data_IF_462790900247
#
_entry.id   IF_462790900247
#
_cell.length_a   1.000
_cell.length_b   1.000
_cell.length_c   1.000
_cell.angle_alpha   90.00
_cell.angle_beta   90.00
_cell.angle_gamma   90.00
#
_symmetry.space_group_name_H-M   'P 1'
#
loop_
_entity.id
_entity.type
_entity.pdbx_description
1 polymer ?
#
# COMPACT_ATOMS: atom_id res chain seq x y z
N UNK A 1 -5.80 62.58 50.79
CA UNK A 1 -6.35 61.42 49.80
C UNK A 1 -6.51 60.14 50.09
N UNK A 2 -7.01 59.84 50.92
CA UNK A 2 -8.02 59.28 51.12
C UNK A 2 -8.80 58.92 50.77
N UNK A 3 -9.22 57.53 49.84
CA UNK A 3 -9.58 56.87 50.87
C UNK A 3 -10.02 55.37 50.37
N UNK A 4 -9.73 54.21 50.94
CA UNK A 4 -10.33 53.10 51.41
C UNK A 4 -10.96 51.95 50.13
N UNK A 5 -10.42 50.81 50.09
CA UNK A 5 -10.05 49.83 51.22
C UNK A 5 -11.14 48.76 51.31
N UNK A 6 -10.84 47.44 50.62
CA UNK A 6 -10.93 46.53 51.58
C UNK A 6 -10.80 45.00 51.03
N UNK A 7 -9.93 44.52 51.71
CA UNK A 7 -9.29 43.12 51.76
C UNK A 7 -10.63 42.38 52.51
N UNK A 8 -11.55 41.20 52.05
CA UNK A 8 -11.69 39.92 52.35
C UNK A 8 -11.15 38.72 51.96
N UNK A 9 -10.54 38.16 53.02
CA UNK A 9 -10.39 36.91 53.28
C UNK A 9 -11.47 35.93 53.37
N UNK A 10 -11.49 35.14 52.28
CA UNK A 10 -12.27 33.86 53.17
C UNK A 10 -11.29 32.60 53.54
N UNK A 11 -11.02 32.17 54.58
CA UNK A 11 -10.31 30.59 54.59
C UNK A 11 -11.15 29.78 54.59
N UNK A 12 -10.27 28.76 54.05
CA UNK A 12 -10.88 27.31 54.63
C UNK A 12 -12.52 26.87 54.32
N UNK A 13 -12.74 25.54 54.02
CA UNK A 13 -12.12 24.40 53.85
C UNK A 13 -12.80 22.91 53.10
N UNK A 14 -12.39 21.63 52.73
CA UNK A 14 -12.43 20.78 53.17
C UNK A 14 -11.54 19.96 52.51
N UNK A 15 -10.76 19.11 52.42
CA UNK A 15 -10.30 17.76 51.74
C UNK A 15 -11.37 16.82 52.13
N UNK A 16 -12.03 16.06 50.76
CA UNK A 16 -12.64 14.65 51.11
C UNK A 16 -11.54 13.82 50.13
N UNK A 17 -10.88 13.04 50.64
CA UNK A 17 -10.17 12.09 49.92
C UNK A 17 -11.29 10.41 50.26
N UNK A 18 -11.52 9.30 49.25
CA UNK A 18 -11.69 8.01 49.17
C UNK A 18 -12.56 7.96 48.35
N UNK A 19 -12.45 7.13 47.02
CA UNK A 19 -11.20 5.83 47.58
C UNK A 19 -11.39 5.03 46.12
N UNK A 20 -10.45 4.76 45.71
CA UNK A 20 -9.96 3.34 44.97
C UNK A 20 -10.50 2.69 44.04
N UNK A 21 -10.17 2.72 42.80
CA UNK A 21 -10.38 1.21 41.85
C UNK A 21 -8.90 0.85 41.33
N UNK A 22 -8.36 0.05 41.94
CA UNK A 22 -7.33 -0.79 41.46
C UNK A 22 -7.97 -1.69 40.81
N UNK A 23 -7.85 -1.99 39.57
CA UNK A 23 -7.82 -3.28 39.02
C UNK A 23 -6.89 -4.15 39.03
N UNK A 24 -7.07 -5.05 39.98
CA UNK A 24 -6.84 -6.12 39.99
C UNK A 24 -6.64 -7.21 38.53
N UNK A 25 -5.98 -7.60 38.51
CA UNK A 25 -5.52 -8.56 37.32
C UNK A 25 -6.60 -9.81 37.44
N UNK A 26 -7.26 -10.04 36.78
CA UNK A 26 -8.53 -11.65 37.23
C UNK A 26 -8.36 -12.29 35.53
N UNK A 27 -8.15 -13.17 35.64
CA UNK A 27 -7.89 -14.48 34.34
C UNK A 27 -9.20 -14.64 33.67
N UNK A 28 -9.56 -13.72 32.82
CA UNK A 28 -10.24 -14.30 31.91
C UNK A 28 -9.96 -13.42 30.11
N UNK A 29 -9.35 -14.38 29.10
CA UNK A 29 -9.15 -13.82 28.45
C UNK A 29 -9.77 -12.76 27.05
N UNK A 30 -9.18 -11.95 28.00
CA UNK A 30 -9.00 -10.34 26.66
C UNK A 30 -8.26 -11.12 25.97
N UNK A 31 -8.62 -11.40 24.70
CA UNK A 31 -8.24 -11.56 22.89
C UNK A 31 -7.51 -10.18 23.22
N UNK A 32 -6.40 -9.69 23.22
CA UNK A 32 -5.35 -8.39 22.86
C UNK A 32 -5.53 -8.95 21.57
N UNK A 33 -6.38 -8.45 20.48
CA UNK A 33 -5.78 -8.16 19.20
C UNK A 33 -4.46 -7.25 18.70
N UNK A 34 -3.50 -8.22 19.34
CA UNK A 34 -2.09 -7.37 18.58
C UNK A 34 -2.36 -7.15 17.24
N UNK A 35 -2.80 -5.88 16.85
CA UNK A 35 -2.68 -5.48 15.42
C UNK A 35 -1.10 -6.05 15.39
N UNK A 36 -0.88 -6.82 14.84
CA UNK A 36 0.85 -7.07 14.42
C UNK A 36 1.02 -5.76 13.33
N UNK A 37 1.58 -4.71 13.39
CA UNK A 37 2.38 -3.72 12.80
C UNK A 37 3.07 -4.41 11.79
N UNK A 38 2.71 -4.77 10.85
CA UNK A 38 3.39 -5.51 9.47
C UNK A 38 4.85 -4.99 9.68
N UNK A 39 5.75 -5.85 9.72
CA UNK A 39 6.89 -5.13 9.63
C UNK A 39 7.57 -4.62 8.33
N UNK A 40 8.26 -3.32 8.07
CA UNK A 40 8.31 -2.68 7.32
C UNK A 40 9.32 -3.83 6.15
N UNK A 41 9.00 -3.29 5.21
CA UNK A 41 10.19 -3.52 3.97
C UNK A 41 11.28 -3.37 4.25
N UNK A 42 12.05 -5.09 4.05
CA UNK A 42 13.68 -4.76 4.64
C UNK A 42 14.48 -3.92 3.37
N UNK A 43 13.83 -3.62 2.37
CA UNK A 43 14.35 -2.60 1.42
C UNK A 43 14.34 -1.15 2.22
N UNK A 44 12.49 -1.02 2.69
CA UNK A 44 12.54 0.34 3.22
C UNK A 44 13.42 0.10 4.55
N UNK A 45 13.75 -0.29 5.20
CA UNK A 45 14.71 -0.39 6.68
C UNK A 45 16.31 -0.39 5.80
N UNK A 46 16.88 -0.73 4.89
CA UNK A 46 18.21 -0.71 4.23
C UNK A 46 18.20 0.85 3.66
N UNK A 47 16.90 1.19 3.07
CA UNK A 47 17.13 2.61 2.40
C UNK A 47 17.32 3.81 4.03
N UNK A 48 16.88 3.59 4.96
CA UNK A 48 16.72 4.08 6.27
C UNK A 48 18.08 4.13 7.11
N UNK A 49 18.66 2.96 6.94
CA UNK A 49 20.00 2.52 7.10
C UNK A 49 20.89 3.02 6.38
N UNK A 50 21.05 3.15 4.79
CA UNK A 50 21.97 3.91 4.04
C UNK A 50 21.86 5.52 4.25
N UNK A 51 20.69 6.34 4.53
CA UNK A 51 20.40 7.40 4.70
C UNK A 51 21.02 8.18 5.89
N UNK A 52 21.19 6.96 7.15
CA UNK A 52 21.91 7.32 7.92
C UNK A 52 23.56 7.34 8.41
N UNK A 53 23.90 7.22 6.82
CA UNK A 53 25.80 6.59 6.85
C UNK A 53 26.10 8.32 6.98
N UNK A 54 27.36 8.26 8.02
CA UNK A 54 27.62 9.49 7.30
C UNK A 54 28.39 9.67 6.29
N UNK A 55 29.04 8.48 5.10
CA UNK A 55 29.62 8.65 4.07
C UNK A 55 28.55 9.40 2.82
N UNK A 56 27.71 8.82 3.50
CA UNK A 56 26.00 9.64 2.59
C UNK A 56 25.05 10.53 3.52
N UNK A 57 25.81 11.76 3.67
CA UNK A 57 25.07 12.73 4.69
C UNK A 57 24.96 13.62 3.46
N UNK A 58 25.53 13.94 2.42
CA UNK A 58 25.26 15.03 1.22
C UNK A 58 24.00 14.83 0.87
N UNK A 59 23.41 15.62 -0.09
CA UNK A 59 22.46 15.89 -0.87
C UNK A 59 22.70 14.50 -2.38
N UNK A 60 23.41 14.53 -2.42
CA UNK A 60 24.03 13.10 -3.66
C UNK A 60 24.12 11.73 -3.15
N UNK A 61 24.29 11.81 -1.94
CA UNK A 61 24.68 10.79 -1.45
C UNK A 61 23.25 10.16 -0.30
N UNK A 62 22.63 11.08 -0.17
CA UNK A 62 20.97 11.03 0.14
C UNK A 62 20.19 10.37 -1.19
N UNK A 63 20.43 11.10 -2.29
CA UNK A 63 19.71 10.62 -3.65
C UNK A 63 20.24 9.34 -4.34
N UNK A 64 21.63 8.93 -3.93
CA UNK A 64 22.15 7.18 -4.34
C UNK A 64 21.37 6.38 -3.11
N UNK A 65 21.13 7.00 -2.29
CA UNK A 65 20.19 5.62 -1.35
C UNK A 65 19.33 5.21 -1.54
N UNK A 66 18.51 6.43 -2.40
CA UNK A 66 16.71 6.41 -2.80
C UNK A 66 17.19 5.39 -3.89
N UNK A 67 17.84 5.66 -5.30
CA UNK A 67 18.10 5.64 -6.08
C UNK A 67 18.30 3.45 -5.97
N UNK A 68 19.26 3.55 -4.92
CA UNK A 68 19.49 1.92 -4.81
C UNK A 68 17.91 1.58 -4.21
N UNK A 69 17.40 1.90 -3.14
CA UNK A 69 16.41 1.73 -2.65
C UNK A 69 15.19 1.33 -3.88
N UNK A 70 15.22 2.03 -5.20
CA UNK A 70 14.37 2.25 -6.45
C UNK A 70 14.52 1.18 -6.96
N UNK A 71 16.09 0.72 -7.31
CA UNK A 71 16.66 -0.05 -8.14
C UNK A 71 16.02 -2.04 -7.05
N UNK A 72 16.28 -1.73 -6.27
CA UNK A 72 15.70 -2.87 -5.51
C UNK A 72 14.14 -3.76 -5.68
N UNK A 73 13.57 -2.11 -5.37
CA UNK A 73 11.96 -2.03 -5.68
C UNK A 73 11.22 -2.75 -7.02
N UNK A 74 12.12 -2.02 -7.89
CA UNK A 74 12.56 -2.61 -9.15
C UNK A 74 12.59 -4.09 -9.31
N UNK A 75 13.42 -4.94 -8.64
CA UNK A 75 13.56 -6.29 -9.03
C UNK A 75 12.34 -6.95 -8.24
N UNK A 76 12.21 -6.48 -6.72
CA UNK A 76 10.65 -7.08 -6.28
C UNK A 76 9.52 -6.98 -7.46
N UNK A 77 9.66 -5.82 -8.02
CA UNK A 77 8.05 -5.45 -9.09
C UNK A 77 8.50 -6.95 -9.90
N UNK A 78 9.41 -6.91 -10.65
CA UNK A 78 9.92 -7.67 -11.49
C UNK A 78 9.77 -9.18 -11.30
N UNK A 79 10.08 -9.64 -9.95
CA UNK A 79 9.92 -11.05 -9.41
C UNK A 79 8.61 -11.51 -9.11
N UNK A 80 7.78 -10.59 -8.48
CA UNK A 80 6.57 -10.47 -7.93
C UNK A 80 5.61 -10.29 -9.52
N UNK A 81 5.77 -9.67 -10.68
CA UNK A 81 5.53 -10.05 -12.12
C UNK A 81 5.48 -11.53 -12.59
N UNK A 82 6.83 -11.94 -12.42
CA UNK A 82 6.92 -13.22 -13.08
C UNK A 82 5.85 -14.73 -12.10
N UNK A 83 5.76 -14.34 -10.91
CA UNK A 83 5.52 -15.27 -10.02
C UNK A 83 3.65 -15.18 -10.75
N UNK A 84 3.29 -13.72 -10.70
CA UNK A 84 1.42 -13.76 -10.80
C UNK A 84 1.47 -14.23 -12.86
N UNK A 85 2.17 -13.96 -12.94
CA UNK A 85 2.46 -14.75 -14.76
C UNK A 85 2.37 -16.32 -14.37
N UNK A 86 2.72 -16.42 -13.59
CA UNK A 86 3.19 -18.35 -13.69
C UNK A 86 1.78 -18.46 -13.03
N UNK A 87 1.48 -18.30 -11.82
CA UNK A 87 0.40 -18.65 -10.81
C UNK A 87 -1.22 -18.14 -11.47
N UNK A 88 -1.37 -16.97 -11.92
CA UNK A 88 -2.62 -16.43 -12.15
C UNK A 88 -3.43 -17.24 -13.38
N UNK A 89 -4.54 -17.07 -13.08
CA UNK A 89 -5.51 -17.60 -14.04
C UNK A 89 -5.30 -16.79 -14.73
N UNK A 90 -5.87 -17.49 -16.54
CA UNK A 90 -5.62 -17.05 -18.16
C UNK A 90 -6.03 -15.67 -18.12
N UNK A 91 -6.99 -14.85 -17.38
CA UNK A 91 -7.87 -13.85 -17.40
C UNK A 91 -7.38 -13.31 -16.96
N UNK A 92 -6.83 -13.33 -15.50
CA UNK A 92 -6.30 -12.21 -14.62
C UNK A 92 -4.53 -12.00 -14.90
N UNK A 93 -4.25 -13.24 -15.92
CA UNK A 93 -2.71 -12.99 -16.49
C UNK A 93 -2.79 -12.42 -17.49
N UNK A 94 -3.61 -12.48 -18.41
CA UNK A 94 -3.45 -11.24 -19.77
C UNK A 94 -3.95 -9.87 -19.40
N UNK A 95 -4.86 -10.08 -18.15
CA UNK A 95 -4.84 -8.25 -17.63
C UNK A 95 -4.02 -7.74 -17.20
N UNK A 96 -3.14 -8.16 -16.26
CA UNK A 96 -2.12 -7.99 -15.39
C UNK A 96 -1.13 -7.75 -16.44
N UNK A 97 -0.99 -8.80 -17.50
CA UNK A 97 0.29 -7.96 -18.59
C UNK A 97 -0.19 -6.83 -19.47
N UNK A 98 -1.00 -6.80 -19.28
CA UNK A 98 -2.01 -5.37 -20.28
C UNK A 98 -1.41 -4.08 -19.38
N UNK A 99 -1.59 -4.19 -18.04
CA UNK A 99 -1.67 -3.42 -17.02
C UNK A 99 -0.28 -3.11 -16.54
N UNK A 100 0.84 -4.27 -16.76
CA UNK A 100 2.00 -3.54 -16.76
C UNK A 100 2.92 -3.45 -17.87
N UNK A 101 2.61 -3.65 -18.92
CA UNK A 101 2.63 -2.87 -20.44
C UNK A 101 2.31 -1.21 -20.59
N UNK A 102 1.42 -0.80 -19.81
CA UNK A 102 0.87 0.14 -19.82
C UNK A 102 0.96 0.78 -18.67
N UNK A 103 1.80 0.29 -17.44
CA UNK A 103 2.25 1.20 -16.21
C UNK A 103 3.61 1.14 -16.68
N UNK A 104 4.52 0.69 -17.70
CA UNK A 104 5.80 0.81 -17.92
C UNK A 104 6.10 2.03 -19.31
N UNK A 105 4.66 1.70 -20.23
CA UNK A 105 4.52 3.02 -20.71
C UNK A 105 4.30 4.46 -20.48
N UNK A 106 3.48 4.71 -19.46
CA UNK A 106 3.55 5.73 -18.50
C UNK A 106 4.40 6.03 -17.72
N UNK A 107 5.22 5.15 -17.20
CA UNK A 107 6.59 5.53 -16.66
C UNK A 107 7.75 5.84 -17.56
N UNK A 108 7.57 5.83 -18.63
CA UNK A 108 8.68 6.55 -19.43
C UNK A 108 8.24 7.67 -19.69
N UNK A 109 6.96 8.14 -19.93
CA UNK A 109 6.58 9.77 -20.18
C UNK A 109 6.28 10.42 -19.02
N UNK A 110 6.49 9.74 -18.32
CA UNK A 110 6.15 10.33 -16.60
C UNK A 110 7.55 11.08 -16.56
N UNK A 111 8.78 10.21 -16.98
CA UNK A 111 10.37 10.86 -16.27
C UNK A 111 10.59 12.08 -16.86
N UNK A 112 9.64 12.07 -18.46
CA UNK A 112 9.97 13.79 -19.09
C UNK A 112 8.90 14.51 -18.48
N UNK A 113 7.35 14.46 -17.85
CA UNK A 113 7.20 15.27 -16.90
C UNK A 113 7.98 15.81 -16.07
N UNK A 114 8.27 14.64 -14.93
CA UNK A 114 8.98 15.33 -13.93
C UNK A 114 10.16 15.88 -14.29
N UNK A 115 10.71 15.94 -15.65
CA UNK A 115 12.01 16.54 -15.65
C UNK A 115 11.46 17.69 -16.17
N UNK A 116 10.79 18.07 -16.98
CA UNK A 116 9.91 19.13 -17.49
C UNK A 116 9.07 20.36 -16.26
N UNK A 117 9.35 19.65 -15.38
CA UNK A 117 8.65 20.82 -14.34
C UNK A 117 9.65 20.77 -13.10
N UNK A 118 10.86 19.92 -12.81
CA UNK A 118 12.03 20.19 -12.29
C UNK A 118 13.41 20.73 -12.73
N UNK A 119 13.22 20.87 -13.83
CA UNK A 119 14.18 21.49 -14.66
C UNK A 119 13.42 23.14 -14.40
N UNK A 120 12.75 23.48 -13.73
CA UNK A 120 11.97 24.59 -13.87
C UNK A 120 12.08 24.73 -12.22
N UNK A 121 13.08 24.66 -11.62
CA UNK A 121 13.11 24.46 -10.18
C UNK A 121 14.70 24.83 -9.55
N UNK A 122 15.11 25.55 -8.44
CA UNK A 122 16.33 25.56 -8.29
C UNK A 122 16.74 24.92 -6.35
N UNK A 123 17.67 24.57 -6.55
CA UNK A 123 17.70 24.15 -4.80
C UNK A 123 17.98 21.81 -4.72
N UNK A 124 18.71 21.63 -3.46
CA UNK A 124 18.30 20.84 -3.46
C UNK A 124 17.57 19.91 -2.83
N UNK A 125 16.74 20.70 -2.34
CA UNK A 125 15.39 20.05 -1.59
C UNK A 125 14.24 19.96 -2.63
N UNK A 126 14.56 20.17 -4.07
CA UNK A 126 13.44 19.75 -5.44
C UNK A 126 13.92 18.75 -5.90
N UNK A 127 15.58 18.65 -5.75
CA UNK A 127 16.24 17.33 -5.81
C UNK A 127 15.45 16.15 -5.73
N UNK A 128 15.48 16.09 -3.89
CA UNK A 128 15.26 15.22 -2.99
C UNK A 128 13.83 14.82 -3.47
N UNK A 129 12.56 15.34 -3.66
CA UNK A 129 11.81 15.70 -4.29
C UNK A 129 11.33 14.90 -5.46
N UNK A 130 12.37 15.35 -5.82
CA UNK A 130 12.14 14.77 -7.84
C UNK A 130 12.98 13.12 -7.44
N UNK A 131 13.81 12.67 -6.76
CA UNK A 131 14.20 11.62 -6.60
C UNK A 131 12.84 10.74 -5.62
N UNK A 132 12.67 11.07 -4.86
CA UNK A 132 10.96 10.41 -4.22
C UNK A 132 10.49 10.63 -5.07
N UNK A 133 9.75 11.20 -5.99
CA UNK A 133 9.19 11.22 -7.32
C UNK A 133 8.73 9.99 -7.88
N UNK A 134 10.45 9.46 -8.55
CA UNK A 134 10.76 8.36 -8.75
C UNK A 134 11.14 7.01 -8.45
N UNK A 135 10.88 7.23 -7.25
CA UNK A 135 10.96 6.02 -5.93
C UNK A 135 9.57 5.32 -5.61
N UNK A 136 8.29 5.96 -5.04
CA UNK A 136 7.78 6.10 -4.64
C UNK A 136 6.51 5.06 -5.76
N UNK A 137 5.99 5.56 -6.90
CA UNK A 137 5.67 4.61 -7.63
C UNK A 137 5.87 3.28 -8.34
N UNK A 138 7.39 2.85 -8.10
CA UNK A 138 8.01 1.72 -8.63
C UNK A 138 8.12 0.73 -6.83
N UNK A 139 7.76 1.51 -5.77
CA UNK A 139 7.28 0.60 -4.53
C UNK A 139 6.05 0.36 -4.51
N UNK A 140 5.01 1.59 -5.16
CA UNK A 140 3.72 0.52 -4.97
C UNK A 140 3.78 -0.05 -5.82
N UNK A 141 4.17 -0.40 -7.17
CA UNK A 141 3.47 -1.05 -8.41
C UNK A 141 4.32 -2.84 -7.49
N UNK A 142 5.27 -2.42 -6.93
CA UNK A 142 5.95 -3.76 -6.94
C UNK A 142 5.41 -4.48 -5.39
N UNK A 143 4.52 -3.62 -4.93
CA UNK A 143 3.44 -4.00 -3.49
C UNK A 143 2.32 -4.52 -4.14
N UNK A 144 1.77 -3.75 -4.81
CA UNK A 144 0.31 -4.28 -5.63
C UNK A 144 0.82 -5.38 -6.47
N UNK A 145 1.57 -5.40 -7.23
CA UNK A 145 1.96 -7.19 -7.86
C UNK A 145 2.65 -8.32 -6.82
N UNK A 146 2.97 -8.34 -5.79
CA UNK A 146 2.96 -8.90 -4.66
C UNK A 146 1.76 -9.30 -4.20
N UNK A 147 0.96 -8.48 -3.81
CA UNK A 147 -0.31 -8.66 -2.88
C UNK A 147 -0.75 -9.51 -3.97
N UNK A 148 -1.07 -9.08 -5.40
CA UNK A 148 -2.10 -10.11 -6.50
C UNK A 148 -1.12 -11.19 -6.60
N UNK A 149 0.20 -11.54 -6.49
CA UNK A 149 0.74 -12.66 -6.83
C UNK A 149 0.48 -13.98 -5.92
N UNK A 150 0.24 -13.15 -4.28
CA UNK A 150 0.18 -13.90 -2.88
C UNK A 150 -1.49 -14.21 -3.30
N UNK A 151 -2.15 -13.75 -3.81
CA UNK A 151 -3.39 -13.99 -3.84
C UNK A 151 -3.76 -15.21 -4.77
N UNK A 152 -2.80 -15.38 -5.67
CA UNK A 152 -3.09 -16.46 -7.05
C UNK A 152 -1.98 -17.47 -6.55
N UNK A 153 -1.46 -17.23 -5.57
CA UNK A 153 -0.26 -18.27 -5.00
C UNK A 153 -0.79 -19.87 -4.53
N UNK A 154 -0.57 -20.70 -5.30
CA UNK A 154 -1.11 -22.25 -4.88
C UNK A 154 -1.04 -22.35 -3.56
N UNK A 155 -2.09 -22.75 -3.04
CA UNK A 155 -1.91 -23.49 -1.41
C UNK A 155 -1.28 -23.84 -1.06
N UNK A 156 -0.03 -24.06 0.10
CA UNK A 156 0.78 -24.40 0.66
C UNK A 156 0.61 -26.34 0.66
N UNK A 157 1.48 -26.49 -0.13
CA UNK A 157 1.61 -27.98 -0.23
C UNK A 157 1.28 -28.77 1.19
N UNK A 158 0.44 -29.05 1.59
CA UNK A 158 -0.10 -30.09 2.45
C UNK A 158 1.33 -30.79 2.95
N UNK A 159 2.02 -30.41 3.85
CA UNK A 159 3.54 -30.94 4.66
C UNK A 159 2.51 -32.11 4.83
N UNK A 160 2.69 -33.43 4.86
CA UNK A 160 2.70 -34.76 5.03
C UNK A 160 3.05 -34.47 6.39
N UNK A 161 2.23 -34.69 7.79
CA UNK A 161 2.34 -34.92 8.82
C UNK A 161 3.12 -36.63 9.13
N UNK A 162 4.16 -36.26 8.86
CA UNK A 162 4.83 -38.13 8.87
C UNK A 162 4.22 -38.77 10.11
N UNK A 163 3.68 -39.64 10.06
CA UNK A 163 2.69 -40.27 10.76
C UNK A 163 4.16 -41.15 11.27
N UNK A 164 4.44 -41.07 12.71
CA UNK A 164 5.33 -41.63 13.79
C UNK A 164 4.65 -43.12 13.34
N UNK A 165 4.97 -44.39 13.13
CA UNK A 165 5.02 -45.33 12.96
C UNK A 165 6.05 -45.67 13.77
N UNK A 166 5.53 -46.14 15.45
CA UNK A 166 6.17 -47.15 16.37
C UNK A 166 5.82 -47.89 17.02
N UNK A 167 5.34 -49.16 16.53
CA UNK A 167 5.99 -50.38 17.13
C UNK A 167 5.34 -50.46 18.58
N UNK A 168 5.11 -51.56 19.27
CA UNK A 168 4.11 -53.10 18.91
C UNK A 168 3.47 -53.43 20.56
N UNK A 169 2.64 -54.12 20.58
CA UNK A 169 2.27 -54.88 21.38
C UNK A 169 0.52 -54.78 21.95
N UNK A 170 -0.21 -56.24 21.38
CA UNK A 170 0.22 -57.30 21.27
C UNK A 170 -1.08 -58.55 21.95
N UNK A 171 -2.36 -58.31 22.15
CA UNK A 171 -2.82 -60.18 22.52
C UNK A 171 -4.03 -59.53 21.92
N UNK A 172 -4.39 -61.52 21.19
CA UNK A 172 -5.73 -61.42 20.80
C UNK A 172 -7.08 -61.44 22.18
N UNK A 173 -8.52 -60.83 21.60
CA UNK A 173 -9.50 -61.40 21.77
C UNK A 173 -10.49 -61.22 20.74
N UNK A 174 -11.58 -62.10 20.56
CA UNK A 174 -12.23 -61.80 19.82
C UNK A 174 -13.25 -61.17 19.94
N UNK A 175 -14.44 -60.51 19.01
CA UNK A 175 -15.86 -61.10 18.94
C UNK A 175 -16.73 -59.61 18.06
N UNK A 176 -17.46 -59.63 16.95
CA UNK A 176 -18.24 -59.24 16.39
C UNK A 176 -18.75 -57.74 17.23
N UNK A 177 -19.03 -56.61 15.67
CA UNK A 177 -19.80 -56.00 15.84
C UNK A 177 -19.74 -54.97 14.76
N UNK A 178 -20.73 -55.10 13.80
CA UNK A 178 -20.84 -53.54 12.74
C UNK A 178 -22.26 -52.94 13.73
N UNK A 179 -23.41 -51.77 13.27
CA UNK A 179 -22.56 -50.94 12.16
C UNK A 179 -22.26 -49.60 12.54
N UNK A 180 -22.11 -48.64 11.82
CA UNK A 180 -22.04 -47.04 11.92
C UNK A 180 -21.95 -46.01 12.88
N UNK A 181 -21.36 -45.33 12.32
CA UNK A 181 -21.63 -43.49 12.88
C UNK A 181 -20.36 -43.05 12.20
N UNK A 182 -20.65 -41.93 11.24
CA UNK A 182 -20.07 -40.38 11.54
C UNK A 182 -18.70 -40.22 11.59
N UNK A 183 -17.99 -40.26 10.03
CA UNK A 183 -16.64 -39.16 9.82
C UNK A 183 -17.12 -37.77 10.08
N UNK A 184 -16.69 -37.83 11.30
CA UNK A 184 -16.58 -35.66 11.54
C UNK A 184 -15.06 -35.05 10.75
N UNK A 185 -15.14 -35.34 9.80
CA UNK A 185 -14.52 -34.27 8.77
C UNK A 185 -15.19 -32.78 9.05
N UNK A 186 -14.20 -32.36 9.96
CA UNK A 186 -14.43 -31.29 9.84
C UNK A 186 -14.01 -29.84 8.72
N UNK A 187 -14.75 -30.35 7.89
CA UNK A 187 -14.40 -30.38 6.42
C UNK A 187 -14.76 -28.58 6.32
N UNK A 188 -14.24 -27.35 6.57
CA UNK A 188 -14.61 -26.43 6.11
C UNK A 188 -15.23 -26.21 4.92
N UNK A 189 -16.40 -25.55 4.70
CA UNK A 189 -17.00 -25.62 3.38
C UNK A 189 -16.49 -24.60 2.68
N UNK A 190 -16.15 -26.15 1.27
CA UNK A 190 -15.45 -25.53 0.53
C UNK A 190 -16.01 -24.82 -0.94
N UNK A 191 -17.00 -23.95 -0.64
CA UNK A 191 -17.24 -23.21 -1.32
C UNK A 191 -17.79 -21.96 -0.58
N UNK A 192 -17.15 -21.21 -0.37
CA UNK A 192 -16.82 -19.80 -0.51
C UNK A 192 -16.71 -19.43 -1.82
N UNK A 193 -17.49 -18.47 -2.35
CA UNK A 193 -17.40 -18.21 -3.68
C UNK A 193 -16.00 -17.20 -3.32
N UNK A 194 -15.01 -17.86 -4.81
CA UNK A 194 -14.00 -17.33 -4.87
C UNK A 194 -14.37 -16.04 -5.92
N UNK A 195 -14.01 -15.04 -4.98
CA UNK A 195 -13.28 -13.60 -5.68
C UNK A 195 -13.42 -13.56 -7.28
N UNK A 196 -13.78 -13.27 -7.94
CA UNK A 196 -13.57 -13.53 -9.79
C UNK A 196 -12.01 -12.62 -9.76
N UNK A 197 -11.49 -13.00 -10.47
CA UNK A 197 -9.89 -12.30 -11.15
C UNK A 197 -10.04 -11.39 -11.40
N UNK A 198 -11.21 -11.41 -12.26
CA UNK A 198 -11.40 -9.79 -13.26
C UNK A 198 -12.81 -9.88 -12.97
N UNK A 199 -13.04 -8.44 -12.16
CA UNK A 199 -14.19 -7.38 -12.03
C UNK A 199 -14.88 -6.58 -13.18
N UNK A 200 -16.17 -6.45 -13.53
CA UNK A 200 -16.81 -5.96 -13.96
C UNK A 200 -16.87 -4.20 -13.34
N UNK A 201 -15.72 -3.50 -14.27
CA UNK A 201 -16.06 -1.90 -13.20
C UNK A 201 -17.13 -0.74 -13.72
N UNK A 202 -17.66 -0.11 -12.38
CA UNK A 202 -18.96 0.14 -12.96
C UNK A 202 -18.22 2.37 -13.47
N UNK A 203 -18.96 2.39 -14.24
CA UNK A 203 -18.50 4.20 -14.84
C UNK A 203 -18.67 4.47 -13.51
N UNK A 204 -17.38 5.25 -13.60
CA UNK A 204 -17.16 6.44 -12.24
C UNK A 204 -17.91 7.22 -11.66
N UNK A 205 -18.68 7.81 -12.81
CA UNK A 205 -20.03 8.64 -12.29
C UNK A 205 -20.74 7.81 -11.64
N UNK A 206 -20.88 6.41 -11.36
CA UNK A 206 -22.00 5.70 -10.55
C UNK A 206 -21.47 5.75 -9.26
N UNK A 207 -19.98 5.98 -8.81
CA UNK A 207 -19.40 6.19 -7.59
C UNK A 207 -19.54 7.37 -6.75
N UNK A 208 -19.62 7.93 -6.05
CA UNK A 208 -19.70 9.38 -5.68
C UNK A 208 -17.84 9.75 -5.50
N UNK A 209 -17.11 8.29 -4.62
CA UNK A 209 -15.79 8.27 -4.46
C UNK A 209 -14.81 8.21 -5.65
N UNK A 210 -15.24 7.60 -6.54
CA UNK A 210 -14.05 8.11 -7.50
C UNK A 210 -14.95 9.38 -8.46
N UNK A 211 -15.56 10.06 -8.17
CA UNK A 211 -16.69 11.01 -9.24
C UNK A 211 -15.77 12.37 -8.61
N UNK A 212 -15.58 12.40 -7.06
CA UNK A 212 -15.03 13.24 -6.90
C UNK A 212 -13.45 13.32 -7.04
N UNK A 213 -12.93 11.98 -6.83
CA UNK A 213 -11.74 11.96 -7.03
C UNK A 213 -11.46 12.72 -8.41
N UNK A 214 -11.72 12.03 -9.88
CA UNK A 214 -11.56 12.07 -10.98
C UNK A 214 -11.84 13.90 -10.85
N UNK A 215 -12.82 14.61 -10.52
CA UNK A 215 -12.57 15.64 -10.57
C UNK A 215 -11.29 16.58 -9.65
N UNK A 216 -10.95 16.44 -8.47
CA UNK A 216 -9.85 17.00 -7.99
C UNK A 216 -8.94 16.35 -8.89
N UNK A 217 -8.49 15.28 -9.91
CA UNK A 217 -7.27 15.24 -10.57
C UNK A 217 -7.49 16.00 -11.60
N UNK A 218 -8.56 16.28 -11.85
CA UNK A 218 -9.27 17.04 -13.58
C UNK A 218 -8.24 18.59 -13.21
N UNK A 219 -8.42 19.26 -11.90
CA UNK A 219 -8.49 20.20 -11.01
C UNK A 219 -6.53 20.73 -10.90
N UNK A 220 -6.43 19.68 -10.44
CA UNK A 220 -5.09 19.68 -10.28
C UNK A 220 -4.32 19.49 -11.88
N UNK A 221 -4.76 18.77 -12.40
CA UNK A 221 -4.00 18.85 -14.34
C UNK A 221 -4.01 19.94 -14.76
N UNK A 222 -5.41 20.60 -14.57
CA UNK A 222 -5.44 21.96 -15.17
C UNK A 222 -4.47 22.69 -14.58
N UNK A 223 -4.48 22.98 -13.08
CA UNK A 223 -3.58 23.85 -12.26
C UNK A 223 -1.79 23.82 -12.71
N UNK A 224 -1.38 22.24 -13.10
CA UNK A 224 -0.36 22.23 -13.58
C UNK A 224 -0.08 22.96 -14.86
N UNK A 225 -1.04 22.30 -15.92
CA UNK A 225 -0.85 23.04 -17.00
C UNK A 225 -0.79 24.11 -17.26
N UNK A 226 -1.73 24.84 -16.47
CA UNK A 226 -1.22 26.49 -17.24
C UNK A 226 0.00 27.06 -15.93
N UNK A 227 0.76 26.34 -15.15
CA UNK A 227 1.83 26.64 -14.89
C UNK A 227 3.10 26.05 -15.37
N UNK A 228 2.89 25.18 -16.37
CA UNK A 228 3.74 24.32 -16.99
C UNK A 228 4.15 25.68 -18.13
N UNK A 229 5.51 25.95 -18.97
CA UNK A 229 6.32 26.20 -20.07
C UNK A 229 5.33 25.90 -21.05
N UNK A 230 4.82 26.76 -22.45
CA UNK A 230 4.54 26.17 -23.31
C UNK A 230 5.21 24.94 -24.41
N UNK A 231 6.15 25.23 -24.38
CA UNK A 231 7.02 24.05 -24.92
C UNK A 231 6.91 22.48 -24.16
N UNK A 232 7.08 22.61 -22.45
CA UNK A 232 7.02 21.46 -22.05
C UNK A 232 5.66 20.97 -21.96
N UNK A 233 4.50 21.72 -21.89
CA UNK A 233 3.26 21.16 -21.83
C UNK A 233 2.79 19.67 -22.68
N UNK A 234 3.30 19.35 -23.77
CA UNK A 234 3.06 17.94 -24.37
C UNK A 234 3.54 16.83 -24.05
N UNK A 235 4.72 17.00 -22.80
CA UNK A 235 5.21 16.05 -21.67
C UNK A 235 3.78 15.72 -20.76
N UNK A 236 2.74 16.64 -20.21
CA UNK A 236 1.66 16.43 -19.06
C UNK A 236 0.88 15.31 -19.89
N UNK A 237 0.53 16.05 -21.20
CA UNK A 237 -0.44 15.55 -21.71
C UNK A 237 -0.20 13.97 -22.01
N UNK A 238 0.68 13.68 -22.76
CA UNK A 238 1.39 12.41 -23.09
C UNK A 238 1.19 11.76 -21.50
N UNK A 239 1.71 12.08 -20.12
CA UNK A 239 2.44 11.18 -19.37
C UNK A 239 0.70 10.61 -19.07
N UNK A 240 -0.15 11.72 -18.59
CA UNK A 240 -1.76 11.89 -17.85
C UNK A 240 -2.12 11.38 -18.75
N UNK A 241 -2.38 10.89 -20.49
CA UNK A 241 -2.64 9.92 -21.46
C UNK A 241 -2.61 8.68 -21.10
N UNK A 242 -1.27 8.13 -21.08
CA UNK A 242 -0.52 6.99 -20.78
C UNK A 242 -0.80 6.72 -19.46
N UNK A 243 -1.12 7.13 -18.34
CA UNK A 243 -1.55 7.03 -16.79
C UNK A 243 -3.06 6.86 -17.03
N UNK A 244 -4.21 7.00 -17.56
CA UNK A 244 -5.37 6.61 -17.64
C UNK A 244 -5.45 5.69 -18.44
N UNK A 245 -4.91 4.66 -19.50
CA UNK A 245 -4.23 3.71 -19.93
C UNK A 245 -3.99 2.62 -18.89
N UNK A 246 -3.16 3.07 -18.31
CA UNK A 246 -2.45 1.75 -17.23
C UNK A 246 -3.61 2.12 -15.75
N UNK A 247 -4.26 3.25 -15.60
CA UNK A 247 -5.50 2.95 -14.62
C UNK A 247 -6.66 2.30 -15.33
N UNK A 248 -7.02 2.27 -16.73
CA UNK A 248 -8.04 1.73 -17.32
C UNK A 248 -7.89 0.06 -16.95
N UNK A 249 -6.81 -0.17 -17.81
CA UNK A 249 -6.14 -1.58 -17.87
C UNK A 249 -6.15 -2.38 -16.42
N UNK A 250 -5.90 -1.22 -15.01
CA UNK A 250 -5.30 -2.17 -13.99
C UNK A 250 -7.12 -2.08 -13.05
N UNK A 251 -7.93 -0.70 -13.78
CA UNK A 251 -8.95 -1.12 -12.25
C UNK A 251 -9.92 -2.53 -12.43
N UNK A 252 -10.02 -3.26 -13.53
CA UNK A 252 -10.59 -4.48 -13.40
C UNK A 252 -10.06 -5.35 -12.69
N UNK A 253 -9.09 -5.42 -12.23
CA UNK A 253 -7.96 -6.18 -11.51
C UNK A 253 -7.99 -5.86 -9.81
N UNK A 254 -8.03 -4.85 -9.21
CA UNK A 254 -7.98 -4.12 -8.39
C UNK A 254 -9.64 -4.03 -8.05
N UNK A 255 -10.19 -3.61 -8.66
CA UNK A 255 -11.95 -3.60 -8.00
C UNK A 255 -11.97 -2.05 -8.14
N UNK A 256 -13.14 -1.47 -7.14
CA UNK A 256 -13.58 0.05 -7.19
C UNK A 256 -13.01 1.05 -6.74
N UNK A 257 -12.67 0.32 -4.92
CA UNK A 257 -11.84 0.85 -4.09
C UNK A 257 -10.30 1.16 -4.87
N UNK A 258 -9.72 -0.22 -5.38
CA UNK A 258 -8.23 0.14 -5.79
C UNK A 258 -8.43 1.09 -6.93
N UNK A 259 -9.54 1.30 -7.70
CA UNK A 259 -9.31 2.40 -9.03
C UNK A 259 -9.02 3.72 -8.06
N UNK A 260 -10.35 3.99 -7.30
CA UNK A 260 -10.21 4.88 -6.59
C UNK A 260 -8.94 5.29 -6.04
N UNK A 261 -8.40 4.62 -4.86
CA UNK A 261 -6.62 4.68 -5.00
C UNK A 261 -5.75 4.96 -5.50
N UNK A 262 -5.88 4.36 -6.83
CA UNK A 262 -4.91 4.58 -7.83
C UNK A 262 -4.84 6.14 -8.17
N UNK A 263 -6.43 6.93 -8.72
CA UNK A 263 -7.12 8.31 -8.93
C UNK A 263 -6.07 8.99 -7.88
N UNK A 264 -6.33 8.37 -6.01
CA UNK A 264 -6.11 9.17 -5.29
C UNK A 264 -4.60 9.82 -5.42
N UNK A 265 -3.88 8.77 -5.73
CA UNK A 265 -2.01 8.57 -5.78
C UNK A 265 -1.94 9.53 -6.98
N UNK A 266 -2.60 9.67 -8.10
CA UNK A 266 -2.04 10.51 -9.10
C UNK A 266 -3.05 11.92 -8.74
N UNK A 267 -3.57 12.57 -8.17
CA UNK A 267 -4.20 13.06 -7.50
C UNK A 267 -2.52 14.01 -6.55
N UNK A 268 -2.32 13.45 -5.97
CA UNK A 268 -1.21 13.32 -4.56
C UNK A 268 0.18 13.93 -6.04
N UNK A 269 0.19 13.14 -6.67
CA UNK A 269 1.44 13.46 -7.69
C UNK A 269 1.38 14.92 -8.47
N UNK A 270 0.16 14.92 -8.85
CA UNK A 270 -0.56 16.26 -9.29
C UNK A 270 -0.73 17.74 -8.68
N UNK A 271 -0.68 17.17 -7.77
CA UNK A 271 -1.42 18.19 -6.68
C UNK A 271 0.44 18.85 -6.49
N UNK A 272 1.64 17.79 -6.24
CA UNK A 272 2.70 18.39 -5.76
C UNK A 272 3.12 19.00 -7.07
N UNK A 273 2.81 18.30 -8.03
CA UNK A 273 3.46 18.88 -9.56
C UNK A 273 3.47 20.45 -9.78
N UNK A 274 1.94 20.40 -9.51
CA UNK A 274 1.35 22.05 -9.86
C UNK A 274 1.44 22.74 -8.18
N UNK A 275 2.42 22.08 -7.41
CA UNK A 275 3.02 23.50 -6.34
C UNK A 275 4.60 23.68 -6.58
N UNK A 276 4.54 22.87 -7.54
CA UNK A 276 6.07 23.03 -7.48
C UNK A 276 6.57 23.41 -9.24
N UNK A 277 5.94 23.42 -10.36
CA UNK A 277 6.07 23.91 -11.21
C UNK A 277 6.17 25.44 -11.32
N UNK A 278 7.02 26.43 -11.88
CA UNK A 278 6.77 27.66 -12.19
C UNK A 278 7.52 28.43 -10.65
N UNK A 279 8.05 27.80 -10.25
CA UNK A 279 9.29 28.13 -8.36
C UNK A 279 10.02 28.45 -8.67
N UNK A 280 10.64 29.34 -9.49
CA UNK A 280 12.18 29.67 -10.19
C UNK A 280 11.96 31.08 -8.66
#
# INVERSE_FOLDING_TARGET
MATQGRIRTIRAALAALVAWASWSAGPAGLNVAHAEVAAADPIDVAMRQCLARRDRSSTAGQIQCMGEAQQQWQAVMDGAYQRLSNDAPADAKRGWQDSQRRWVTWRKDEIHLLKAVYDTTRGTSYAMSSADMQLQPVRDRALALRAAADRYAPPPAAVPVAATSGAQGGTRGAAVAAPSAAAAAGGKPANAPRDPAVRRVRPCVQDAACEHALFDLNRYYQKLRRKMPAHSAATLVRAQRAWEAFRDSTAPLVGEDGRVDLIGARIATMKRLSETAGND
#
